data_IF_461254491200
#
_entry.id   IF_461254491200
#
_cell.length_a   1.000
_cell.length_b   1.000
_cell.length_c   1.000
_cell.angle_alpha   90.00
_cell.angle_beta   90.00
_cell.angle_gamma   90.00
#
_symmetry.space_group_name_H-M   'P 1'
#
loop_
_entity.id
_entity.type
_entity.pdbx_description
1 polymer ?
#
# COMPACT_ATOMS: atom_id res chain seq x y z
N UNK A 1 17.37 -58.26 9.91
CA UNK A 1 18.21 -59.34 8.69
C UNK A 1 18.27 -58.29 7.73
N UNK A 2 20.04 -58.06 7.89
CA UNK A 2 20.60 -59.84 6.83
C UNK A 2 20.49 -59.82 5.14
N UNK A 3 21.34 -59.42 4.19
CA UNK A 3 22.35 -59.45 4.47
C UNK A 3 22.81 -58.86 2.94
N UNK A 4 23.64 -58.01 2.40
CA UNK A 4 25.14 -58.29 1.04
C UNK A 4 24.93 -58.56 0.01
N UNK A 5 26.53 -58.52 -0.33
CA UNK A 5 26.38 -59.25 -1.91
C UNK A 5 25.72 -57.85 -3.28
N UNK A 6 26.88 -56.96 -3.76
CA UNK A 6 27.17 -56.84 -5.13
C UNK A 6 28.28 -58.31 -5.56
N UNK A 7 27.95 -58.54 -7.24
CA UNK A 7 29.60 -58.08 -7.58
C UNK A 7 29.43 -57.58 -9.13
N UNK A 8 30.24 -56.30 -9.27
CA UNK A 8 31.34 -56.03 -10.55
C UNK A 8 31.29 -57.06 -11.37
N UNK A 9 31.53 -56.85 -12.45
CA UNK A 9 32.29 -57.09 -13.96
C UNK A 9 32.89 -56.05 -14.53
N UNK A 10 34.02 -56.37 -15.31
CA UNK A 10 34.68 -55.15 -15.95
C UNK A 10 34.79 -55.28 -17.86
N UNK A 11 35.13 -54.65 -18.54
CA UNK A 11 35.36 -54.47 -19.83
C UNK A 11 36.66 -54.68 -19.99
N UNK A 12 37.67 -55.57 -19.65
CA UNK A 12 38.87 -55.69 -20.52
C UNK A 12 38.66 -55.89 -21.97
N UNK A 13 39.47 -55.42 -22.85
CA UNK A 13 41.05 -56.03 -22.96
C UNK A 13 41.05 -55.06 -24.42
N UNK A 14 42.77 -54.40 -24.19
CA UNK A 14 43.13 -54.74 -25.44
C UNK A 14 44.83 -53.95 -25.43
N UNK A 15 46.18 -55.30 -25.32
CA UNK A 15 47.23 -54.67 -24.84
C UNK A 15 48.16 -54.73 -26.47
N UNK A 16 49.26 -54.00 -27.02
CA UNK A 16 49.95 -54.66 -27.52
C UNK A 16 51.39 -53.78 -26.81
N UNK A 17 52.76 -54.73 -26.74
CA UNK A 17 53.82 -54.07 -26.00
C UNK A 17 54.70 -55.05 -26.34
N UNK A 18 56.03 -54.68 -26.24
CA UNK A 18 57.30 -55.48 -25.90
C UNK A 18 58.60 -55.52 -25.02
N UNK A 19 58.65 -56.17 -24.39
CA UNK A 19 59.96 -56.31 -23.91
C UNK A 19 61.31 -55.04 -24.34
N UNK A 20 62.30 -54.81 -23.22
CA UNK A 20 63.09 -54.56 -22.64
C UNK A 20 63.90 -53.32 -22.41
N UNK A 21 65.47 -52.86 -21.61
CA UNK A 21 65.44 -53.48 -20.31
C UNK A 21 66.20 -52.84 -19.24
N UNK A 22 66.98 -53.03 -18.47
CA UNK A 22 67.71 -51.90 -17.42
C UNK A 22 69.32 -51.49 -18.30
N UNK A 23 70.35 -50.85 -17.59
CA UNK A 23 70.56 -50.93 -15.98
C UNK A 23 71.54 -49.20 -16.17
N UNK A 24 71.17 -48.37 -14.74
CA UNK A 24 72.07 -47.24 -14.58
C UNK A 24 72.97 -46.41 -14.99
N UNK A 25 72.92 -45.07 -15.58
CA UNK A 25 73.85 -44.27 -14.33
C UNK A 25 74.34 -42.14 -14.49
N UNK A 26 74.01 -42.18 -13.45
CA UNK A 26 74.25 -40.50 -13.48
C UNK A 26 73.44 -39.73 -13.55
N UNK A 27 73.83 -37.96 -13.23
CA UNK A 27 73.12 -36.88 -13.10
C UNK A 27 74.15 -35.71 -13.29
N UNK A 28 73.54 -34.48 -12.81
CA UNK A 28 72.01 -34.08 -13.63
C UNK A 28 72.62 -32.83 -14.27
N UNK A 29 71.55 -32.44 -15.39
CA UNK A 29 71.34 -31.16 -15.61
C UNK A 29 70.01 -30.35 -15.31
N UNK A 30 70.28 -29.04 -15.30
CA UNK A 30 68.68 -28.40 -15.65
C UNK A 30 68.04 -28.10 -16.54
N UNK A 31 66.65 -28.54 -16.37
CA UNK A 31 65.78 -28.03 -17.29
C UNK A 31 64.55 -27.23 -16.18
N UNK A 32 64.05 -25.77 -16.20
CA UNK A 32 63.12 -25.18 -16.02
C UNK A 32 61.86 -25.67 -16.27
N UNK A 33 61.55 -26.21 -15.39
CA UNK A 33 59.57 -26.29 -15.68
C UNK A 33 58.96 -25.09 -14.81
N UNK A 34 58.76 -24.41 -15.87
CA UNK A 34 57.54 -22.85 -14.75
C UNK A 34 56.34 -24.25 -14.61
N UNK A 35 55.79 -24.44 -13.43
CA UNK A 35 54.78 -24.94 -13.28
C UNK A 35 53.48 -23.65 -12.87
N UNK A 36 52.50 -23.29 -13.81
CA UNK A 36 52.11 -22.27 -13.37
C UNK A 36 51.11 -21.96 -12.17
N UNK A 37 51.98 -20.76 -11.92
CA UNK A 37 51.29 -20.52 -10.56
C UNK A 37 49.89 -20.11 -10.43
N UNK A 38 49.33 -20.39 -9.42
CA UNK A 38 47.45 -20.07 -8.98
C UNK A 38 47.46 -18.62 -9.16
N UNK A 39 45.91 -18.83 -9.92
CA UNK A 39 45.33 -17.84 -10.34
C UNK A 39 45.04 -16.86 -9.04
N UNK A 40 46.19 -15.93 -9.49
CA UNK A 40 46.43 -14.83 -7.88
C UNK A 40 45.18 -13.71 -8.37
N UNK A 41 43.96 -13.63 -7.09
CA UNK A 41 42.45 -12.79 -7.36
C UNK A 41 43.20 -11.44 -7.46
N UNK A 42 42.93 -10.38 -8.68
CA UNK A 42 42.94 -9.69 -8.87
C UNK A 42 42.81 -8.57 -7.93
N UNK A 43 43.81 -7.54 -7.82
CA UNK A 43 43.47 -6.67 -6.64
C UNK A 43 42.58 -5.82 -6.63
N UNK A 44 41.28 -5.55 -7.25
CA UNK A 44 39.51 -5.37 -6.91
C UNK A 44 38.77 -6.44 -6.31
N UNK A 45 39.34 -7.63 -6.61
CA UNK A 45 38.65 -8.83 -5.85
C UNK A 45 39.08 -9.16 -4.77
N UNK A 46 40.94 -9.04 -4.16
CA UNK A 46 41.19 -8.85 -3.07
C UNK A 46 40.60 -8.03 -2.22
N UNK A 47 41.05 -6.79 -2.73
CA UNK A 47 39.71 -5.49 -1.69
C UNK A 47 38.79 -5.86 -1.00
N UNK A 48 37.85 -6.49 -2.14
CA UNK A 48 36.41 -6.85 -2.13
C UNK A 48 36.56 -7.70 -0.73
N UNK A 49 37.26 -8.96 -1.04
CA UNK A 49 37.18 -10.02 -0.29
C UNK A 49 38.20 -9.49 1.62
N UNK A 50 38.70 -8.50 1.55
CA UNK A 50 39.49 -7.86 2.58
C UNK A 50 38.37 -7.02 3.39
N UNK A 51 37.43 -6.10 2.50
CA UNK A 51 36.43 -5.50 3.17
C UNK A 51 35.62 -6.56 3.64
N UNK A 52 35.06 -7.77 2.80
CA UNK A 52 34.12 -8.46 3.55
C UNK A 52 34.49 -9.35 4.95
N UNK A 53 35.96 -9.43 5.43
CA UNK A 53 36.10 -10.18 6.26
C UNK A 53 36.53 -9.08 7.06
N UNK A 54 36.82 -8.01 7.00
CA UNK A 54 36.89 -6.60 8.11
C UNK A 54 35.65 -6.30 8.15
N UNK A 55 34.35 -6.79 7.57
CA UNK A 55 32.95 -6.41 8.15
C UNK A 55 32.25 -7.50 8.72
N UNK A 56 32.93 -8.90 8.35
CA UNK A 56 32.53 -10.08 8.95
C UNK A 56 32.69 -10.31 10.77
N UNK A 57 34.02 -9.55 11.05
CA UNK A 57 35.01 -9.63 12.11
C UNK A 57 33.88 -8.45 12.80
N UNK A 58 33.75 -6.92 12.72
CA UNK A 58 33.08 -5.89 13.46
C UNK A 58 31.62 -6.14 13.36
N UNK A 59 31.49 -6.90 12.54
CA UNK A 59 29.99 -7.32 11.94
C UNK A 59 29.05 -7.80 13.70
N UNK A 60 29.31 -8.41 14.51
CA UNK A 60 28.89 -8.60 15.97
C UNK A 60 29.26 -7.73 16.88
N UNK A 61 29.60 -7.44 16.56
CA UNK A 61 30.25 -5.85 18.08
C UNK A 61 28.94 -4.60 17.12
N UNK A 62 28.67 -4.33 15.74
CA UNK A 62 28.58 -3.30 15.74
C UNK A 62 26.97 -3.75 15.96
N UNK A 63 26.61 -4.90 15.87
CA UNK A 63 24.84 -5.22 15.79
C UNK A 63 24.73 -5.14 17.46
N UNK A 64 25.82 -5.44 17.99
CA UNK A 64 25.76 -5.57 19.64
C UNK A 64 25.82 -4.17 20.16
N UNK A 65 26.28 -2.80 19.72
CA UNK A 65 26.13 -1.96 19.70
C UNK A 65 24.71 -1.21 19.91
N UNK A 66 24.29 -1.36 18.51
CA UNK A 66 23.53 -0.81 17.87
C UNK A 66 21.92 -1.22 18.90
N UNK A 67 21.84 -2.92 18.96
CA UNK A 67 21.37 -3.40 20.41
C UNK A 67 21.21 -2.67 21.04
N UNK A 68 22.12 -2.26 22.30
CA UNK A 68 22.34 -1.66 23.15
C UNK A 68 21.60 -0.43 23.21
N UNK A 69 21.86 0.36 21.87
CA UNK A 69 21.89 1.95 21.77
C UNK A 69 19.62 1.33 21.36
N UNK A 70 19.52 0.82 20.90
CA UNK A 70 18.00 0.63 20.58
C UNK A 70 17.04 -0.20 22.20
N UNK A 71 18.26 -0.42 23.03
CA UNK A 71 17.48 -0.94 23.97
C UNK A 71 17.20 0.92 25.15
N UNK A 72 18.56 1.23 25.02
CA UNK A 72 18.20 2.02 25.86
C UNK A 72 17.88 3.53 25.42
N UNK A 73 17.41 3.85 24.10
CA UNK A 73 16.37 4.76 23.39
C UNK A 73 14.97 4.51 23.73
N UNK A 74 15.01 2.84 23.81
CA UNK A 74 13.79 2.25 24.32
C UNK A 74 13.08 2.41 26.18
N UNK A 75 14.10 2.58 26.63
CA UNK A 75 14.03 3.20 28.35
C UNK A 75 13.86 4.70 28.37
N UNK A 76 14.73 5.71 28.06
CA UNK A 76 14.66 6.84 27.65
C UNK A 76 13.15 7.21 27.29
N UNK A 77 12.72 6.92 26.58
CA UNK A 77 11.07 6.60 26.02
C UNK A 77 10.20 6.16 26.98
N UNK A 78 10.21 5.14 27.41
CA UNK A 78 9.74 5.00 28.79
C UNK A 78 10.04 5.59 30.10
N UNK A 79 10.68 6.32 30.71
CA UNK A 79 11.16 7.37 31.41
C UNK A 79 9.93 8.67 31.31
N UNK A 80 10.54 8.61 29.68
CA UNK A 80 9.13 10.39 29.72
C UNK A 80 7.85 9.88 29.24
N UNK A 81 7.50 8.52 29.37
CA UNK A 81 5.97 8.07 29.38
C UNK A 81 5.60 8.19 27.73
N UNK A 82 6.54 8.52 26.70
CA UNK A 82 6.38 8.18 25.21
C UNK A 82 5.33 7.34 24.65
N UNK A 83 4.59 7.06 24.10
CA UNK A 83 3.54 6.12 23.55
C UNK A 83 4.61 4.95 22.80
N UNK A 84 4.66 3.97 23.13
CA UNK A 84 5.75 2.59 22.63
C UNK A 84 4.94 2.29 21.62
N UNK A 85 5.57 2.15 20.07
CA UNK A 85 5.15 0.85 19.42
C UNK A 85 4.52 -0.60 19.62
N UNK A 86 3.58 -0.64 19.21
CA UNK A 86 3.57 -2.07 19.63
C UNK A 86 4.63 -3.23 19.32
N UNK A 87 4.84 -4.08 20.52
CA UNK A 87 5.70 -5.30 19.98
C UNK A 87 5.31 -6.18 18.25
N UNK A 88 6.38 -6.51 18.13
CA UNK A 88 6.21 -7.84 16.66
C UNK A 88 5.58 -9.45 17.49
N UNK A 89 5.48 -9.35 19.25
CA UNK A 89 4.74 -10.54 19.79
C UNK A 89 3.55 -9.95 20.35
N UNK A 90 3.59 -8.60 20.49
CA UNK A 90 1.83 -7.75 20.70
C UNK A 90 0.94 -8.23 19.59
N UNK A 91 1.72 -7.56 18.27
CA UNK A 91 1.30 -7.71 17.09
C UNK A 91 0.40 -9.18 16.71
N UNK A 92 1.44 -9.97 16.26
CA UNK A 92 0.99 -11.61 16.22
C UNK A 92 0.07 -12.18 17.59
N UNK A 93 -0.24 -11.41 18.19
CA UNK A 93 -1.58 -11.91 19.26
C UNK A 93 -2.62 -11.23 19.11
N UNK A 94 -2.68 -9.75 18.34
CA UNK A 94 -3.56 -9.06 18.31
C UNK A 94 -4.19 -9.44 16.99
N UNK A 95 -5.30 -10.10 16.85
CA UNK A 95 -6.42 -10.47 15.86
C UNK A 95 -7.27 -10.42 15.74
N UNK A 96 -8.04 -10.38 14.71
CA UNK A 96 -9.48 -9.64 14.37
C UNK A 96 -10.40 -10.92 15.13
N UNK A 97 -10.30 -12.29 15.55
CA UNK A 97 -10.61 -13.39 15.76
C UNK A 97 -10.57 -13.05 17.60
N UNK A 98 -9.89 -12.80 17.95
CA UNK A 98 -9.74 -12.11 19.45
C UNK A 98 -9.99 -10.60 20.11
N UNK A 99 -10.75 -9.81 19.23
CA UNK A 99 -10.98 -8.21 19.13
C UNK A 99 -12.71 -8.39 19.43
N UNK A 100 -12.85 -7.86 21.00
CA UNK A 100 -14.07 -7.17 21.40
C UNK A 100 -14.81 -6.44 20.40
N UNK A 101 -14.32 -5.88 19.19
CA UNK A 101 -15.35 -5.17 17.88
C UNK A 101 -15.65 -6.05 16.74
N UNK A 102 -16.69 -6.40 17.01
CA UNK A 102 -17.53 -7.02 16.22
C UNK A 102 -17.62 -6.35 14.62
N UNK A 103 -18.17 -4.92 14.75
CA UNK A 103 -18.00 -3.91 13.62
C UNK A 103 -17.29 -4.58 12.67
N UNK A 104 -17.95 -4.91 11.37
CA UNK A 104 -16.95 -5.05 10.42
C UNK A 104 -16.96 -4.13 9.26
N UNK A 105 -15.99 -3.99 8.61
CA UNK A 105 -15.29 -2.80 7.72
C UNK A 105 -14.55 -3.87 6.25
N UNK A 106 -15.17 -3.27 5.09
CA UNK A 106 -15.08 -3.85 3.87
C UNK A 106 -14.29 -2.52 3.00
N UNK A 107 -12.97 -2.88 2.34
CA UNK A 107 -12.95 -2.25 1.31
C UNK A 107 -12.88 -3.20 -0.13
N UNK A 108 -13.83 -2.60 -0.79
CA UNK A 108 -14.52 -3.40 -2.14
C UNK A 108 -13.52 -2.09 -3.34
N UNK A 109 -13.28 -3.33 -3.74
CA UNK A 109 -12.26 -3.79 -4.67
C UNK A 109 -12.66 -3.91 -5.91
N UNK A 110 -13.87 -3.96 -6.35
CA UNK A 110 -15.23 -4.28 -7.80
C UNK A 110 -14.88 -3.37 -8.74
N UNK A 111 -14.16 -2.16 -8.18
CA UNK A 111 -14.14 -0.99 -9.56
C UNK A 111 -12.54 -0.89 -9.55
N UNK A 112 -11.79 -2.25 -9.55
CA UNK A 112 -10.44 -1.85 -10.24
C UNK A 112 -10.06 -1.50 -12.00
N UNK A 113 -11.61 -1.59 -12.54
CA UNK A 113 -11.52 -1.06 -14.28
C UNK A 113 -11.30 0.73 -14.07
N UNK A 114 -11.95 1.12 -12.91
CA UNK A 114 -11.98 2.77 -12.98
C UNK A 114 -10.36 3.57 -12.74
N UNK A 115 -9.74 2.17 -12.47
CA UNK A 115 -8.26 2.97 -12.38
C UNK A 115 -6.96 2.73 -12.96
N UNK A 116 -6.11 3.31 -13.60
CA UNK A 116 -4.73 3.09 -14.18
C UNK A 116 -3.77 2.45 -13.13
N UNK A 117 -3.18 1.68 -13.68
CA UNK A 117 -1.79 0.99 -12.76
C UNK A 117 -1.52 1.69 -11.67
N UNK A 118 -0.77 3.25 -11.81
CA UNK A 118 -0.49 3.95 -10.77
C UNK A 118 -0.94 4.05 -9.78
N UNK A 119 -2.76 4.07 -9.55
CA UNK A 119 -4.29 4.20 -9.37
C UNK A 119 -3.96 2.74 -8.28
N UNK A 120 -4.05 1.70 -9.02
CA UNK A 120 -3.93 0.43 -8.72
C UNK A 120 -3.08 0.35 -7.53
N UNK A 121 -1.82 0.69 -7.40
CA UNK A 121 -0.87 0.96 -7.10
C UNK A 121 -0.79 2.26 -5.45
N UNK A 122 -1.52 2.57 -5.73
CA UNK A 122 -1.91 4.00 -4.54
C UNK A 122 -3.27 3.10 -3.54
N UNK A 123 -3.74 2.20 -3.98
CA UNK A 123 -5.12 1.61 -3.50
C UNK A 123 -4.84 0.61 -2.87
N UNK A 124 -3.71 -0.40 -3.23
CA UNK A 124 -2.86 -1.48 -2.30
C UNK A 124 -1.97 -0.83 -1.60
N UNK A 125 -1.88 0.28 -1.88
CA UNK A 125 -1.09 0.82 -0.47
C UNK A 125 -1.35 1.44 0.52
N UNK A 126 -3.22 1.72 0.36
CA UNK A 126 -3.94 2.54 1.26
C UNK A 126 -4.56 1.43 2.15
N UNK A 127 -4.59 -0.33 1.12
CA UNK A 127 -4.91 -1.46 2.21
C UNK A 127 -3.52 -1.76 3.16
N UNK A 128 -2.97 -1.39 2.91
CA UNK A 128 -1.40 -1.93 3.59
C UNK A 128 -1.69 -1.06 5.11
N UNK A 129 -1.94 0.62 4.63
CA UNK A 129 -2.03 1.02 5.40
C UNK A 129 -3.56 0.77 6.99
N UNK A 130 -4.46 0.46 6.13
CA UNK A 130 -5.57 -0.32 7.17
C UNK A 130 -5.70 -1.60 7.85
N UNK A 131 -4.76 -2.03 6.86
CA UNK A 131 -4.27 -3.22 7.65
C UNK A 131 -3.16 -2.98 9.04
N UNK A 132 -2.24 -2.01 8.74
CA UNK A 132 -1.17 -1.77 9.41
C UNK A 132 -1.76 -1.12 11.16
N UNK A 133 -2.70 -0.09 10.55
CA UNK A 133 -3.72 0.31 11.44
C UNK A 133 -4.37 -0.26 12.75
N UNK A 134 -4.97 -1.77 12.11
CA UNK A 134 -6.48 -2.53 12.51
C UNK A 134 -5.48 -3.79 13.22
N UNK A 135 -4.26 -3.56 13.10
CA UNK A 135 -3.64 -5.00 13.97
C UNK A 135 -2.40 -3.85 14.98
N UNK A 136 -2.83 -2.92 15.19
CA UNK A 136 -2.39 -1.46 16.11
C UNK A 136 -3.40 -1.32 17.01
N UNK A 137 -4.12 -0.92 16.69
CA UNK A 137 -5.61 -0.88 17.60
C UNK A 137 -5.94 -1.29 18.83
N UNK A 138 -6.52 -1.52 19.87
CA UNK A 138 -6.84 -2.13 21.20
C UNK A 138 -7.58 -3.37 20.57
N UNK A 139 -9.18 -3.05 19.82
CA UNK A 139 -9.81 -3.91 19.26
C UNK A 139 -9.94 -3.71 17.80
N UNK A 140 -9.04 -4.51 17.30
CA UNK A 140 -9.09 -4.56 15.48
C UNK A 140 -10.98 -4.84 15.19
N UNK A 141 -11.35 -4.03 14.00
CA UNK A 141 -12.42 -4.35 13.16
C UNK A 141 -12.43 -5.86 12.78
N UNK A 142 -13.54 -6.41 12.23
CA UNK A 142 -13.81 -7.52 11.50
C UNK A 142 -13.47 -6.90 10.09
N UNK A 143 -11.88 -6.91 9.35
CA UNK A 143 -11.85 -6.09 7.63
C UNK A 143 -11.72 -7.27 6.69
N UNK A 144 -12.17 -6.80 6.07
CA UNK A 144 -12.51 -7.68 4.53
C UNK A 144 -11.49 -6.74 3.74
N UNK A 145 -11.44 -7.19 2.52
CA UNK A 145 -11.39 -6.63 1.15
C UNK A 145 -11.90 -7.48 0.13
N UNK A 146 -13.15 -6.72 -0.20
CA UNK A 146 -13.92 -8.07 -1.02
C UNK A 146 -14.03 -7.48 -2.90
N UNK A 147 -14.48 -8.03 -4.05
CA UNK A 147 -14.12 -7.63 -5.18
C UNK A 147 -12.56 -7.94 -5.61
N UNK A 148 -11.85 -8.75 -5.26
CA UNK A 148 -10.50 -8.95 -5.22
C UNK A 148 -10.06 -9.32 -6.38
N UNK A 149 -9.92 -8.82 -7.69
CA UNK A 149 -9.77 -9.80 -8.94
C UNK A 149 -8.46 -8.86 -9.86
N UNK A 150 -8.54 -9.17 -11.21
CA UNK A 150 -7.83 -7.37 -12.32
C UNK A 150 -6.20 -7.40 -11.59
N UNK A 151 -6.57 -6.03 -11.65
CA UNK A 151 -4.83 -5.07 -11.25
C UNK A 151 -4.76 -5.35 -9.68
N UNK A 152 -5.53 -5.11 -9.66
CA UNK A 152 -5.77 -5.22 -7.69
C UNK A 152 -5.01 -6.60 -7.23
N UNK A 153 -5.60 -7.58 -7.95
CA UNK A 153 -5.40 -9.42 -7.62
C UNK A 153 -3.68 -9.37 -7.75
N UNK A 154 -3.38 -8.70 -9.19
CA UNK A 154 -2.25 -9.33 -9.37
C UNK A 154 -1.28 -8.39 -8.89
N UNK A 155 -1.58 -6.83 -8.31
CA UNK A 155 -0.48 -6.31 -7.29
C UNK A 155 -0.50 -6.61 -5.72
N UNK A 156 -1.28 -7.00 -5.55
CA UNK A 156 -1.67 -7.88 -4.48
C UNK A 156 -0.79 -9.37 -4.18
N UNK A 157 -0.44 -9.87 -5.18
CA UNK A 157 0.25 -11.37 -5.75
C UNK A 157 1.92 -10.44 -5.88
N UNK A 158 2.07 -9.65 -6.26
CA UNK A 158 3.34 -9.00 -6.28
C UNK A 158 3.83 -8.22 -5.13
N UNK A 159 3.03 -8.29 -3.68
CA UNK A 159 3.58 -8.08 -2.63
C UNK A 159 4.00 -9.57 -1.73
N UNK A 160 3.42 -10.59 -2.64
CA UNK A 160 3.75 -12.06 -1.79
C UNK A 160 3.47 -12.38 -0.24
N UNK A 161 3.05 -11.39 0.47
CA UNK A 161 3.24 -11.71 2.13
C UNK A 161 1.57 -11.04 2.71
N UNK A 162 0.38 -10.73 1.59
CA UNK A 162 -0.66 -10.44 1.48
C UNK A 162 -1.57 -11.37 2.29
N UNK A 163 -1.70 -12.81 1.68
CA UNK A 163 -1.93 -13.95 2.39
C UNK A 163 -1.76 -14.63 4.04
N UNK A 164 -0.50 -13.79 4.62
CA UNK A 164 -0.52 -13.77 5.87
C UNK A 164 -0.82 -12.63 7.04
N UNK A 165 -1.66 -11.90 6.17
CA UNK A 165 -2.48 -10.34 7.24
C UNK A 165 -3.49 -11.43 7.59
N UNK A 166 -3.86 -10.71 8.66
CA UNK A 166 -4.95 -11.00 9.71
C UNK A 166 -6.08 -9.57 8.45
N UNK A 167 -6.80 -10.57 7.73
CA UNK A 167 -7.63 -9.14 6.74
C UNK A 167 -8.33 -11.00 5.77
N UNK A 168 -9.46 -10.40 5.56
CA UNK A 168 -10.31 -11.25 4.50
C UNK A 168 -10.50 -11.05 3.47
N UNK A 169 -9.53 -11.82 2.31
CA UNK A 169 -9.52 -11.06 1.11
C UNK A 169 -10.40 -12.26 0.38
N UNK A 170 -11.18 -12.05 -0.68
CA UNK A 170 -11.84 -12.36 -1.40
C UNK A 170 -12.64 -11.77 -3.05
N UNK A 171 -12.46 -12.43 -4.34
CA UNK A 171 -13.03 -12.44 -4.76
C UNK A 171 -14.67 -12.04 -5.08
N UNK A 172 -15.09 -12.33 -4.59
CA UNK A 172 -16.52 -12.61 -3.93
C UNK A 172 -17.03 -10.86 -3.85
N UNK A 173 -18.38 -10.63 -4.34
CA UNK A 173 -19.19 -9.24 -4.40
C UNK A 173 -19.44 -9.35 -2.60
N UNK A 174 -19.20 -7.84 -1.88
CA UNK A 174 -19.78 -7.92 -0.29
C UNK A 174 -21.24 -8.18 0.09
N UNK A 175 -21.99 -8.18 -1.12
CA UNK A 175 -23.60 -9.01 -1.29
C UNK A 175 -23.25 -10.36 -1.30
N UNK A 176 -22.44 -11.03 -1.43
CA UNK A 176 -22.21 -12.30 -1.23
C UNK A 176 -22.14 -13.08 0.49
N UNK A 177 -21.66 -11.89 0.87
CA UNK A 177 -20.99 -12.14 2.53
C UNK A 177 -21.58 -12.04 3.64
N UNK A 178 -22.38 -10.48 3.19
CA UNK A 178 -23.55 -9.68 4.31
C UNK A 178 -25.30 -10.12 3.98
N UNK A 179 -25.49 -9.73 4.83
CA UNK A 179 -27.13 -9.68 4.65
C UNK A 179 -27.48 -8.21 3.84
N UNK A 180 -28.65 -7.98 3.07
CA UNK A 180 -28.83 -6.13 2.35
C UNK A 180 -28.99 -5.43 3.48
N UNK A 181 -29.75 -5.70 4.48
CA UNK A 181 -30.25 -5.04 5.49
C UNK A 181 -28.97 -4.23 6.95
N UNK A 182 -27.55 -5.47 6.59
CA UNK A 182 -26.84 -5.00 7.65
C UNK A 182 -25.52 -4.38 6.25
N UNK A 183 -25.46 -3.83 5.50
CA UNK A 183 -24.47 -3.19 4.59
C UNK A 183 -25.37 -1.95 4.73
N UNK A 184 -23.91 -1.24 4.58
CA UNK A 184 -24.12 0.39 5.03
C UNK A 184 -22.83 0.59 3.99
N UNK A 185 -23.07 1.08 2.83
CA UNK A 185 -22.06 1.94 1.98
C UNK A 185 -22.03 3.25 2.10
N UNK A 186 -20.81 3.67 2.69
CA UNK A 186 -20.29 4.63 2.85
C UNK A 186 -19.75 5.76 1.59
N UNK A 187 -20.68 6.49 1.32
CA UNK A 187 -20.22 7.68 0.53
C UNK A 187 -20.44 9.23 1.00
N UNK A 188 -19.82 10.20 0.17
CA UNK A 188 -19.57 11.75 0.31
C UNK A 188 -21.02 12.30 0.02
N UNK A 189 -21.87 11.63 -1.27
CA UNK A 189 -23.06 12.06 -2.05
C UNK A 189 -24.02 11.25 -1.65
N UNK A 190 -23.82 10.52 -0.38
CA UNK A 190 -25.44 10.06 0.39
C UNK A 190 -25.92 11.06 1.29
N UNK A 191 -27.67 10.99 0.75
CA UNK A 191 -28.37 12.57 1.73
C UNK A 191 -28.40 11.25 3.16
N UNK A 192 -28.35 10.62 3.83
CA UNK A 192 -28.32 10.02 5.34
C UNK A 192 -26.80 10.16 5.54
N UNK A 193 -26.81 11.07 7.17
CA UNK A 193 -25.84 10.89 7.71
C UNK A 193 -25.08 9.81 8.80
N UNK A 194 -24.30 9.05 8.52
CA UNK A 194 -23.83 8.28 9.87
C UNK A 194 -23.86 8.86 11.06
N UNK A 195 -24.68 8.79 11.64
CA UNK A 195 -24.82 8.66 13.51
C UNK A 195 -24.12 7.80 14.20
N UNK A 196 -24.02 7.07 13.93
CA UNK A 196 -23.34 5.38 15.29
C UNK A 196 -23.06 4.36 14.03
N UNK A 197 -22.14 3.89 14.91
CA UNK A 197 -21.74 2.41 14.39
C UNK A 197 -21.69 1.23 15.26
N UNK A 198 -22.99 0.60 14.72
CA UNK A 198 -23.58 -0.48 14.66
C UNK A 198 -22.18 -1.71 14.88
N UNK A 199 -22.70 -2.72 15.95
CA UNK A 199 -21.20 -3.56 16.02
C UNK A 199 -22.02 -5.03 15.19
N UNK A 200 -23.15 -4.96 14.27
CA UNK A 200 -23.52 -6.07 13.62
C UNK A 200 -23.23 -5.80 12.54
N UNK A 201 -23.31 -4.36 11.87
CA UNK A 201 -22.93 -4.12 10.52
C UNK A 201 -22.08 -4.19 9.74
N UNK A 202 -21.51 -3.99 8.32
CA UNK A 202 -20.83 -3.99 7.42
C UNK A 202 -20.75 -2.70 6.76
N UNK A 203 -19.53 -2.16 7.01
CA UNK A 203 -19.52 -0.79 6.74
C UNK A 203 -18.60 -0.65 5.56
N UNK A 204 -18.54 -0.64 4.45
CA UNK A 204 -18.10 -0.69 2.79
C UNK A 204 -17.81 0.49 2.78
N UNK A 205 -16.47 0.89 2.24
CA UNK A 205 -15.64 1.52 1.50
C UNK A 205 -15.63 0.96 0.19
N UNK A 206 -15.74 2.07 -0.80
CA UNK A 206 -15.01 2.36 -1.77
C UNK A 206 -13.75 2.18 -2.64
N UNK A 207 -13.56 1.25 -2.84
CA UNK A 207 -11.80 1.17 -3.14
C UNK A 207 -11.57 1.62 -3.82
N UNK A 208 -11.41 2.73 -4.55
CA UNK A 208 -11.93 3.58 -5.45
C UNK A 208 -10.38 4.87 -5.17
N UNK A 209 -9.54 4.99 -6.45
CA UNK A 209 -8.56 6.31 -5.84
C UNK A 209 -8.31 6.60 -7.43
N UNK A 210 -9.44 8.19 -7.90
CA UNK A 210 -9.28 8.61 -8.85
C UNK A 210 -9.54 9.93 -8.97
N UNK A 211 -9.13 10.57 -7.60
CA UNK A 211 -8.96 11.98 -6.86
C UNK A 211 -10.08 12.36 -7.17
N UNK A 212 -11.21 12.12 -7.09
CA UNK A 212 -12.82 12.44 -6.96
C UNK A 212 -13.12 13.09 -8.74
N UNK A 213 -13.02 12.15 -9.56
CA UNK A 213 -13.24 12.32 -11.06
C UNK A 213 -14.95 11.63 -11.24
N UNK A 214 -15.24 10.63 -10.40
CA UNK A 214 -16.42 9.19 -10.54
C UNK A 214 -16.99 9.95 -9.23
N UNK A 215 -17.30 11.38 -9.43
CA UNK A 215 -18.40 11.45 -7.95
C UNK A 215 -19.65 11.11 -8.08
N UNK A 216 -20.03 10.51 -6.75
CA UNK A 216 -21.22 9.89 -6.90
C UNK A 216 -21.48 8.01 -7.29
N UNK A 217 -20.28 7.89 -7.71
CA UNK A 217 -20.16 6.23 -8.55
C UNK A 217 -20.58 5.48 -7.43
N UNK A 218 -19.92 5.21 -6.39
CA UNK A 218 -20.05 4.45 -4.67
C UNK A 218 -21.63 5.12 -4.60
N UNK A 219 -22.09 5.70 -4.32
CA UNK A 219 -23.47 5.92 -3.54
C UNK A 219 -24.44 5.51 -5.15
N UNK A 220 -24.59 5.84 -6.29
CA UNK A 220 -25.33 4.96 -7.27
C UNK A 220 -25.62 3.43 -7.05
N UNK A 221 -24.12 2.96 -7.08
CA UNK A 221 -23.90 1.71 -6.96
C UNK A 221 -24.74 1.12 -5.84
N UNK A 222 -24.38 1.78 -4.48
CA UNK A 222 -25.07 1.20 -3.84
C UNK A 222 -26.85 1.90 -3.31
N UNK A 223 -27.18 2.68 -4.23
CA UNK A 223 -28.49 2.67 -4.84
C UNK A 223 -29.04 1.38 -5.50
N UNK A 224 -28.42 1.14 -6.57
CA UNK A 224 -29.04 0.45 -7.34
C UNK A 224 -28.79 -1.24 -7.34
N UNK A 225 -27.63 -1.22 -6.33
CA UNK A 225 -27.59 -2.72 -5.88
C UNK A 225 -28.49 -3.43 -4.60
N UNK A 226 -29.79 -1.62 -4.02
CA UNK A 226 -30.79 -1.96 -2.82
C UNK A 226 -29.83 -1.82 -1.79
N UNK A 227 -28.89 -1.63 -1.17
CA UNK A 227 -27.89 -1.33 -0.05
C UNK A 227 -27.76 -0.67 0.49
N UNK A 228 -28.14 -0.51 2.26
CA UNK A 228 -28.05 1.21 2.98
C UNK A 228 -26.39 1.64 2.81
N UNK A 229 -26.86 3.18 2.69
CA UNK A 229 -25.50 3.86 2.21
C UNK A 229 -25.99 5.06 3.46
N UNK A 230 -24.58 5.78 3.27
CA UNK A 230 -24.59 6.87 4.57
C UNK A 230 -23.08 7.91 4.34
N UNK A 231 -23.17 8.82 4.29
CA UNK A 231 -22.03 10.33 4.57
C UNK A 231 -21.68 9.98 5.75
N UNK A 232 -20.16 9.60 6.36
CA UNK A 232 -19.58 10.81 8.00
C UNK A 232 -20.61 12.18 8.05
N UNK A 233 -20.14 12.11 9.37
CA UNK A 233 -20.78 13.61 9.53
C UNK A 233 -20.06 14.23 9.83
N UNK A 234 -18.76 14.93 8.82
CA UNK A 234 -18.23 15.80 8.96
C UNK A 234 -18.27 16.85 9.03
N UNK A 235 -19.66 17.31 8.42
CA UNK A 235 -20.24 18.12 8.19
C UNK A 235 -20.65 18.91 9.31
N UNK A 236 -21.17 17.75 10.42
CA UNK A 236 -21.47 18.62 11.70
C UNK A 236 -20.93 19.02 12.78
N UNK A 237 -19.53 18.48 12.77
CA UNK A 237 -17.98 18.71 13.88
C UNK A 237 -17.15 19.67 13.56
N UNK A 238 -17.03 19.50 12.09
CA UNK A 238 -16.05 19.77 11.42
C UNK A 238 -16.07 21.26 10.18
N UNK A 239 -15.99 22.23 10.21
CA UNK A 239 -15.89 23.19 9.30
C UNK A 239 -14.54 22.88 8.25
N UNK A 240 -14.96 23.03 7.16
CA UNK A 240 -13.57 22.81 5.99
C UNK A 240 -13.83 23.08 5.05
N UNK A 241 -12.94 24.36 4.71
CA UNK A 241 -12.83 24.44 3.00
C UNK A 241 -12.84 24.13 1.99
N UNK A 242 -12.20 22.72 2.44
CA UNK A 242 -11.92 21.65 1.05
C UNK A 242 -13.15 20.88 0.74
N UNK A 243 -13.14 20.41 -0.31
CA UNK A 243 -14.02 18.68 -0.74
C UNK A 243 -14.14 18.16 0.56
N UNK A 244 -15.06 17.68 0.75
CA UNK A 244 -15.24 16.49 1.48
C UNK A 244 -14.83 15.08 1.47
N UNK A 245 -14.65 14.77 0.46
CA UNK A 245 -14.26 13.20 0.24
C UNK A 245 -12.63 13.19 0.67
N UNK A 246 -12.61 12.15 1.10
CA UNK A 246 -11.50 11.34 2.26
C UNK A 246 -10.90 10.18 1.47
N UNK A 247 -9.61 9.88 1.47
CA UNK A 247 -9.29 8.79 1.09
C UNK A 247 -9.74 7.08 1.86
N UNK A 248 -8.97 6.25 1.40
CA UNK A 248 -9.92 4.92 1.99
C UNK A 248 -9.05 4.91 3.40
N UNK A 249 -7.90 5.35 3.20
CA UNK A 249 -7.24 4.82 4.81
C UNK A 249 -7.37 5.83 5.82
N UNK A 250 -8.37 7.10 5.46
CA UNK A 250 -8.52 8.17 6.41
C UNK A 250 -10.10 7.75 6.60
N UNK A 251 -11.15 7.44 5.97
CA UNK A 251 -12.21 6.72 6.03
C UNK A 251 -11.99 5.55 7.25
N UNK A 252 -10.98 4.36 7.10
CA UNK A 252 -11.12 3.60 7.98
C UNK A 252 -10.50 4.04 9.04
N UNK A 253 -9.00 4.55 9.20
CA UNK A 253 -8.66 5.33 10.71
C UNK A 253 -9.49 5.71 11.44
N UNK A 254 -10.40 6.70 11.01
CA UNK A 254 -12.25 7.21 11.18
C UNK A 254 -12.77 6.00 12.08
N UNK A 255 -13.48 5.43 11.17
CA UNK A 255 -14.24 4.09 11.87
C UNK A 255 -13.66 3.83 12.60
N UNK A 256 -12.13 3.23 12.77
CA UNK A 256 -10.98 2.78 13.80
C UNK A 256 -11.45 3.39 14.80
N UNK A 257 -11.28 4.48 14.88
CA UNK A 257 -10.87 5.24 16.17
C UNK A 257 -12.63 5.85 16.80
N UNK A 258 -13.22 5.94 16.04
CA UNK A 258 -14.74 5.70 16.69
C UNK A 258 -15.09 4.40 17.48
N UNK A 259 -14.91 3.40 17.04
CA UNK A 259 -14.75 1.92 17.34
C UNK A 259 -13.97 2.60 19.10
N UNK A 260 -13.16 2.93 18.95
CA UNK A 260 -12.32 3.23 20.23
C UNK A 260 -12.76 4.43 21.21
N UNK A 261 -13.66 5.45 20.94
CA UNK A 261 -13.81 6.63 21.22
C UNK A 261 -15.28 6.84 21.47
N UNK A 262 -16.21 6.63 20.46
CA UNK A 262 -17.40 6.17 20.40
C UNK A 262 -17.80 8.41 20.30
N UNK A 263 -16.31 9.03 19.85
CA UNK A 263 -16.90 10.92 19.42
C UNK A 263 -16.36 10.58 17.83
N UNK A 264 -16.89 11.49 16.95
CA UNK A 264 -16.91 11.84 15.80
C UNK A 264 -15.95 12.93 15.81
N UNK A 265 -16.03 13.52 16.88
CA UNK A 265 -14.48 14.68 16.17
C UNK A 265 -13.76 14.46 17.27
N UNK A 266 -13.44 13.67 17.83
CA UNK A 266 -11.88 13.46 18.38
C UNK A 266 -11.36 11.97 17.42
N UNK A 267 -12.39 11.59 16.77
CA UNK A 267 -12.48 10.69 15.60
C UNK A 267 -11.44 11.35 14.47
N UNK A 268 -11.79 12.41 14.16
CA UNK A 268 -11.85 13.30 12.68
C UNK A 268 -11.12 13.90 13.55
N UNK A 269 -10.34 14.67 14.64
CA UNK A 269 -9.00 15.74 15.02
C UNK A 269 -8.18 14.50 14.81
N UNK A 270 -8.10 12.91 15.40
CA UNK A 270 -6.89 12.18 15.55
C UNK A 270 -6.59 11.71 14.10
N UNK A 271 -7.14 11.94 12.97
CA UNK A 271 -6.95 11.15 11.77
C UNK A 271 -6.95 12.35 10.42
N UNK A 272 -7.79 13.22 11.04
CA UNK A 272 -7.62 14.37 9.48
C UNK A 272 -5.97 15.50 9.62
N UNK A 273 -5.16 15.90 9.13
CA UNK A 273 -4.08 16.33 9.41
C UNK A 273 -5.04 17.45 9.41
N UNK A 274 -4.20 18.94 10.72
CA UNK A 274 -4.65 19.94 10.89
C UNK A 274 -4.61 21.31 9.59
N UNK A 275 -3.65 20.74 8.85
CA UNK A 275 -3.46 21.85 7.58
C UNK A 275 -4.38 21.86 6.42
N UNK A 276 -5.60 20.56 6.93
CA UNK A 276 -7.48 20.85 5.77
C UNK A 276 -7.87 21.51 6.63
N UNK A 277 -7.47 22.61 7.62
CA UNK A 277 -8.69 23.41 8.03
C UNK A 277 -9.53 23.20 9.38
N UNK A 278 -10.12 21.99 9.45
CA UNK A 278 -10.64 21.29 10.70
C UNK A 278 -10.80 21.44 11.76
N UNK A 279 -11.25 22.98 11.42
CA UNK A 279 -11.93 23.31 13.14
C UNK A 279 -13.06 23.23 13.58
N UNK A 280 -13.23 22.98 14.71
CA UNK A 280 -14.07 21.80 15.37
C UNK A 280 -15.33 23.14 15.61
N UNK A 281 -16.86 22.82 15.35
CA UNK A 281 -17.50 23.48 15.05
C UNK A 281 -18.31 24.17 16.32
N UNK A 282 -18.17 25.16 16.73
CA UNK A 282 -19.31 26.06 17.92
C UNK A 282 -20.38 25.33 18.08
N UNK A 283 -21.00 24.48 18.86
CA UNK A 283 -22.21 24.39 19.29
C UNK A 283 -22.20 23.03 18.71
N UNK A 284 -21.75 21.72 18.03
CA UNK A 284 -21.44 20.53 18.30
C UNK A 284 -22.08 19.63 19.12
N UNK A 285 -22.88 19.04 19.10
CA UNK A 285 -23.08 17.93 20.44
C UNK A 285 -22.54 17.21 20.39
N UNK A 286 -21.13 17.41 21.55
CA UNK A 286 -20.41 16.61 22.47
C UNK A 286 -20.54 15.60 23.30
N UNK A 287 -20.46 14.83 23.29
CA UNK A 287 -21.28 13.83 24.67
C UNK A 287 -20.55 14.30 25.75
N UNK A 288 -21.21 14.89 27.20
CA UNK A 288 -20.17 15.48 27.68
C UNK A 288 -19.54 14.86 28.54
N UNK A 289 -18.25 14.02 28.55
CA UNK A 289 -17.32 13.67 29.78
C UNK A 289 -16.31 13.80 29.39
N UNK A 290 -15.41 15.06 29.78
CA UNK A 290 -14.50 15.92 29.43
C UNK A 290 -13.45 16.47 30.77
N UNK A 291 -12.76 15.20 30.93
CA UNK A 291 -11.68 15.99 32.44
C UNK A 291 -10.42 16.29 31.34
N UNK A 292 -10.35 17.46 31.55
CA UNK A 292 -8.94 17.91 30.68
C UNK A 292 -8.18 18.84 31.60
N UNK A 293 -7.06 19.16 31.52
CA UNK A 293 -5.92 19.59 32.12
C UNK A 293 -4.98 19.62 30.62
N UNK A 294 -4.69 20.66 30.48
CA UNK A 294 -3.76 21.70 29.59
C UNK A 294 -3.14 22.49 29.78
N UNK A 295 -1.82 22.31 30.60
CA UNK A 295 -1.03 23.40 30.58
C UNK A 295 -0.58 24.10 28.98
N UNK A 296 -0.56 25.40 29.41
CA UNK A 296 -0.29 26.14 28.22
C UNK A 296 1.46 26.85 28.32
N UNK A 297 2.13 26.21 27.49
CA UNK A 297 3.60 26.88 27.33
C UNK A 297 3.93 27.40 25.85
N UNK A 298 3.67 28.55 26.15
CA UNK A 298 4.44 29.54 24.98
C UNK A 298 5.55 28.96 23.61
N UNK A 299 4.86 29.81 22.58
CA UNK A 299 6.15 30.03 21.56
C UNK A 299 7.35 30.31 21.44
N UNK A 300 8.07 29.77 20.78
CA UNK A 300 9.69 30.24 20.70
C UNK A 300 9.82 29.90 18.93
N UNK A 301 9.80 30.90 17.76
CA UNK A 301 10.17 30.67 16.83
C UNK A 301 11.48 30.61 16.61
N UNK A 302 12.42 29.93 15.61
CA UNK A 302 13.13 29.60 15.46
C UNK A 302 13.32 29.26 13.97
N UNK A 303 13.82 30.63 12.82
CA UNK A 303 14.54 30.53 11.77
C UNK A 303 15.70 29.22 11.07
N UNK A 304 15.83 29.21 10.51
CA UNK A 304 17.01 28.52 9.49
C UNK A 304 17.19 28.69 8.14
N UNK A 305 17.45 29.86 8.33
CA UNK A 305 18.05 29.81 6.33
C UNK A 305 18.74 28.99 5.71
N UNK A 306 18.56 28.79 4.54
CA UNK A 306 19.87 27.82 3.62
C UNK A 306 20.42 28.79 2.84
N UNK A 307 21.92 28.69 3.49
CA UNK A 307 22.98 29.13 2.54
C UNK A 307 23.67 28.57 1.39
N UNK A 308 24.53 28.78 0.83
CA UNK A 308 25.42 27.93 -0.30
C UNK A 308 26.76 28.62 0.14
N UNK A 309 28.02 27.73 -0.10
CA UNK A 309 29.60 27.61 0.50
C UNK A 309 29.98 26.89 -0.19
N UNK A 310 30.26 27.13 -1.76
CA UNK A 310 31.34 26.55 -2.50
C UNK A 310 32.74 26.79 -2.91
N UNK A 311 33.69 25.55 -2.59
CA UNK A 311 35.12 25.92 -2.48
C UNK A 311 35.34 24.48 -2.90
N UNK A 312 35.81 23.61 -3.47
CA UNK A 312 37.29 24.12 -4.60
C UNK A 312 38.13 22.94 -3.81
N UNK A 313 39.31 22.56 -4.30
CA UNK A 313 39.69 22.74 -6.09
C UNK A 313 40.07 21.16 -5.98
N UNK A 314 40.32 20.80 -7.40
CA UNK A 314 40.95 20.41 -8.62
C UNK A 314 41.75 18.84 -8.34
N UNK A 315 42.39 18.06 -8.98
CA UNK A 315 42.75 17.86 -10.53
C UNK A 315 42.97 16.63 -11.24
N UNK A 316 42.58 16.49 -12.19
CA UNK A 316 43.37 15.25 -13.50
C UNK A 316 42.95 13.86 -13.26
N UNK A 317 42.84 13.40 -14.34
CA UNK A 317 43.06 13.36 -15.97
C UNK A 317 42.27 12.54 -16.82
N UNK A 318 42.03 12.98 -18.15
CA UNK A 318 42.08 12.07 -18.93
C UNK A 318 40.92 11.12 -19.52
N UNK A 319 40.41 11.44 -20.63
CA UNK A 319 39.55 10.24 -21.90
C UNK A 319 39.00 9.43 -21.56
N UNK A 320 37.88 9.39 -22.45
CA UNK A 320 38.03 10.01 -23.85
C UNK A 320 36.60 10.08 -24.36
N UNK A 321 36.34 10.89 -25.66
CA UNK A 321 35.53 10.92 -26.78
C UNK A 321 34.62 10.19 -27.81
N UNK A 322 33.39 9.75 -27.98
CA UNK A 322 33.10 9.43 -29.22
C UNK A 322 31.64 10.15 -29.76
N UNK A 323 31.53 10.78 -30.32
CA UNK A 323 30.53 11.71 -30.90
C UNK A 323 30.03 10.98 -32.29
N UNK A 324 28.39 11.32 -31.49
CA UNK A 324 27.79 10.89 -33.43
C UNK A 324 26.46 12.05 -33.41
N UNK A 325 26.39 13.18 -33.94
CA UNK A 325 25.60 14.21 -33.95
C UNK A 325 25.17 14.05 -35.15
N UNK A 326 23.52 14.42 -35.29
CA UNK A 326 22.84 14.55 -36.49
C UNK A 326 21.59 15.07 -36.07
N UNK A 327 21.43 16.58 -36.21
CA UNK A 327 20.31 17.14 -35.99
C UNK A 327 19.45 17.71 -36.97
N UNK A 328 18.55 17.96 -37.43
CA UNK A 328 18.29 19.32 -38.34
C UNK A 328 17.10 20.32 -37.48
N UNK A 329 17.49 22.03 -37.40
CA UNK A 329 16.50 22.67 -37.58
C UNK A 329 15.39 22.77 -38.95
N UNK A 330 14.70 23.61 -39.29
CA UNK A 330 14.08 24.79 -38.59
C UNK A 330 12.67 25.10 -38.84
N UNK A 331 12.00 25.58 -38.34
CA UNK A 331 11.24 26.78 -38.16
C UNK A 331 9.72 27.21 -39.18
N UNK A 332 9.52 28.12 -39.12
CA UNK A 332 8.20 28.80 -39.79
C UNK A 332 6.67 28.09 -40.77
N UNK A 333 6.27 28.97 -40.79
CA UNK A 333 5.55 30.30 -40.67
C UNK A 333 3.58 30.52 -40.39
N UNK A 334 3.48 31.60 -40.14
CA UNK A 334 1.89 31.99 -40.28
C UNK A 334 0.89 31.89 -40.87
N UNK A 335 -0.07 31.80 -40.72
CA UNK A 335 -1.55 31.91 -41.68
C UNK A 335 -2.56 31.86 -40.94
N UNK A 336 -3.31 32.80 -40.98
CA UNK A 336 -5.05 33.12 -40.55
C UNK A 336 -5.55 33.46 -41.98
N UNK A 337 -7.05 32.80 -41.84
CA UNK A 337 -8.53 33.61 -42.27
C UNK A 337 -9.60 32.77 -41.89
N UNK A 338 -10.53 34.10 -41.85
CA UNK A 338 -11.76 33.81 -41.56
C UNK A 338 -12.74 32.59 -42.19
N UNK A 339 -13.41 32.56 -41.16
CA UNK A 339 -15.41 32.84 -40.79
C UNK A 339 -15.92 32.07 -42.26
N UNK A 340 -16.65 31.05 -42.14
CA UNK A 340 -17.98 31.63 -42.31
C UNK A 340 -19.34 30.62 -42.02
N UNK A 341 -20.74 31.11 -41.24
CA UNK A 341 -21.81 30.35 -40.35
C UNK A 341 -22.45 29.61 -41.41
N UNK A 342 -23.22 28.94 -41.35
CA UNK A 342 -24.73 28.61 -42.35
C UNK A 342 -25.30 27.85 -40.88
N UNK A 343 -26.43 28.73 -40.20
CA UNK A 343 -27.42 27.90 -39.88
C UNK A 343 -28.24 26.82 -40.69
N UNK A 344 -29.06 26.00 -40.03
CA UNK A 344 -30.54 25.44 -40.47
C UNK A 344 -31.49 24.97 -39.86
N UNK A 345 -32.62 25.51 -39.46
CA UNK A 345 -33.31 24.76 -38.20
C UNK A 345 -34.92 25.01 -39.15
N UNK A 346 -35.64 24.32 -38.97
CA UNK A 346 -37.05 24.14 -38.75
C UNK A 346 -37.46 23.28 -39.84
N UNK A 347 -38.60 22.51 -40.04
CA UNK A 347 -39.74 22.41 -39.03
C UNK A 347 -40.35 21.29 -38.88
N UNK A 348 -41.56 20.54 -38.03
CA UNK A 348 -42.69 19.90 -37.73
C UNK A 348 -43.02 18.94 -38.57
N UNK A 349 -43.66 18.08 -38.20
CA UNK A 349 -45.39 17.73 -37.92
C UNK A 349 -45.50 16.86 -36.77
N UNK A 350 -46.56 17.44 -35.44
CA UNK A 350 -47.16 15.66 -35.14
C UNK A 350 -48.37 15.91 -36.03
N UNK A 351 -48.63 14.23 -34.93
CA UNK A 351 -50.72 13.86 -34.96
C UNK A 351 -51.04 13.40 -33.72
N UNK A 352 -52.27 13.08 -33.32
CA UNK A 352 -52.61 12.43 -32.39
C UNK A 352 -53.04 11.29 -32.94
N UNK A 353 -52.79 10.12 -31.89
CA UNK A 353 -53.99 9.56 -31.31
C UNK A 353 -54.28 9.31 -29.96
N UNK A 354 -55.35 9.24 -29.54
CA UNK A 354 -55.99 9.08 -28.22
C UNK A 354 -56.05 7.30 -28.37
N UNK A 355 -56.44 6.53 -27.13
CA UNK A 355 -57.22 5.24 -26.81
C UNK A 355 -57.52 5.05 -25.41
N UNK A 356 -58.50 5.51 -24.79
CA UNK A 356 -58.68 5.00 -23.22
C UNK A 356 -60.41 3.84 -23.41
N UNK A 357 -59.50 2.84 -22.59
CA UNK A 357 -60.14 1.57 -22.10
C UNK A 357 -60.12 1.66 -20.50
N UNK A 358 -61.45 1.52 -20.04
CA UNK A 358 -61.28 1.46 -18.75
C UNK A 358 -62.30 0.29 -18.04
N UNK A 359 -62.69 -0.08 -16.76
CA UNK A 359 -63.03 -0.95 -15.95
C UNK A 359 -62.33 -2.47 -16.53
N UNK A 360 -62.51 -3.54 -15.43
CA UNK A 360 -63.45 -3.05 -14.10
C UNK A 360 -62.92 -4.05 -13.31
N UNK A 361 -63.25 -4.11 -12.02
CA UNK A 361 -63.02 -5.32 -10.83
C UNK A 361 -63.89 -5.84 -10.82
N UNK A 362 -63.93 -7.33 -9.91
CA UNK A 362 -64.70 -7.62 -8.87
C UNK A 362 -64.17 -9.15 -8.46
N UNK A 363 -63.39 -9.75 -7.34
CA UNK A 363 -63.73 -9.38 -6.16
C UNK A 363 -64.29 -10.23 -5.26
N UNK A 364 -64.45 -11.55 -5.06
CA UNK A 364 -64.64 -12.43 -4.27
C UNK A 364 -64.17 -13.85 -4.79
N UNK A 365 -63.76 -15.02 -3.63
CA UNK A 365 -64.24 -15.65 -2.10
C UNK A 365 -64.65 -16.18 -1.86
N UNK A 366 -63.73 -17.38 -1.92
CA UNK A 366 -63.76 -18.52 -1.28
C UNK A 366 -62.43 -19.35 -1.15
#
# INVERSE_FOLDING_TARGET
MLEMIGPTSQLKIRSAGMESVCDNTESPKEETEETPLSATMSKKQLRRQQRQEKWLSIKAEVRAKEKQRKKQKRREALERGDIMAPTRKKLRSNTMAKSSCQTSVVIDCSLDSYMGEKDIMKLVKQIQFCYSSNRRSQNPMQFFVTGVHGHTESRLKSIGDYQNWDVNFTSKDYCELFEKKDIVYLSSESDNVLQELDPEKAYIIGGLVDHNHHKGLCHSLAVEKGVGHAQLPISEYLDMKTRKVLTINHVFDILLKYTETKDWLQSFCAVLPQRKGAQARPGSKASSQADTQTDTLTDTRAETQTADGCVGQNSDSGTDCSTSSTGNSAQNDEGENHENSSEQSTNVSARDQTNSISSKSDVEKS
#
